data_IF_198410502941
#
_entry.id   IF_198410502941
#
_cell.length_a   1.000
_cell.length_b   1.000
_cell.length_c   1.000
_cell.angle_alpha   90.00
_cell.angle_beta   90.00
_cell.angle_gamma   90.00
#
_symmetry.space_group_name_H-M   'P 1'
#
loop_
_entity.id
_entity.type
_entity.pdbx_description
1 polymer ?
#
# COMPACT_ATOMS: atom_id res chain seq x y z
N UNK A 1 -3.91 4.59 14.90
CA UNK A 1 -4.01 3.59 14.14
C UNK A 1 -4.32 3.69 12.96
N UNK A 2 -4.24 3.59 12.36
CA UNK A 2 -5.13 4.13 11.28
C UNK A 2 -5.88 3.08 10.41
N UNK A 3 -7.38 2.34 10.94
CA UNK A 3 -7.46 1.17 10.63
C UNK A 3 -8.40 1.29 8.81
N UNK A 4 -7.25 0.52 8.13
CA UNK A 4 -8.28 0.78 6.82
C UNK A 4 -9.77 -0.37 7.21
N UNK A 5 -10.86 -0.12 6.54
CA UNK A 5 -12.15 -0.47 6.94
C UNK A 5 -11.76 -1.84 6.15
N UNK A 6 -12.74 -2.89 6.51
CA UNK A 6 -12.93 -3.92 5.70
C UNK A 6 -13.30 -3.72 4.15
N UNK A 7 -14.49 -2.86 4.13
CA UNK A 7 -14.86 -2.79 2.95
C UNK A 7 -15.10 -0.84 2.49
N UNK A 8 -15.15 -0.35 1.05
CA UNK A 8 -15.64 0.49 0.98
C UNK A 8 -15.14 1.19 0.26
N UNK A 9 -14.74 2.77 0.42
CA UNK A 9 -14.03 3.31 -0.88
C UNK A 9 -12.95 4.32 -0.16
N UNK A 10 -11.61 4.59 -0.88
CA UNK A 10 -10.76 5.08 -0.21
C UNK A 10 -10.70 6.42 -0.95
N UNK A 11 -10.24 7.72 -1.04
CA UNK A 11 -10.11 8.72 -1.89
C UNK A 11 -7.92 8.75 -2.01
N UNK A 12 -7.68 9.88 -2.75
CA UNK A 12 -6.16 9.77 -3.03
C UNK A 12 -6.14 10.46 -1.77
N UNK A 13 -6.57 11.03 -1.03
CA UNK A 13 -5.26 11.68 -0.01
C UNK A 13 -5.29 10.92 1.59
N UNK A 14 -6.86 9.64 1.10
CA UNK A 14 -6.34 8.85 2.44
C UNK A 14 -5.05 7.81 1.93
N UNK A 15 -5.11 7.34 0.79
CA UNK A 15 -3.97 6.29 0.12
C UNK A 15 -2.54 6.94 0.59
N UNK A 16 -2.62 8.39 -0.18
CA UNK A 16 -1.20 8.78 -0.28
C UNK A 16 -0.92 9.94 1.20
N UNK A 17 -1.95 10.15 1.79
CA UNK A 17 -1.74 10.95 3.21
C UNK A 17 -1.84 12.23 2.86
N UNK A 18 -2.33 12.73 4.02
CA UNK A 18 -2.22 14.18 4.03
C UNK A 18 -1.54 14.85 4.98
N UNK A 19 -0.61 15.63 5.50
CA UNK A 19 0.32 15.94 6.25
C UNK A 19 -0.33 17.31 7.13
N UNK A 20 -1.22 17.79 6.20
CA UNK A 20 -1.63 18.99 5.81
C UNK A 20 -3.14 19.18 6.46
N UNK A 21 -3.92 17.55 6.80
CA UNK A 21 -4.89 17.69 6.99
C UNK A 21 -5.05 17.94 9.08
N UNK A 22 -6.14 17.77 9.52
CA UNK A 22 -6.20 18.52 11.23
C UNK A 22 -7.39 17.04 11.05
N UNK A 23 -6.79 15.91 12.47
CA UNK A 23 -5.41 15.41 12.53
C UNK A 23 -5.02 15.09 11.40
N UNK A 24 -3.18 14.78 10.96
CA UNK A 24 -2.82 14.69 10.11
C UNK A 24 -2.83 13.03 9.67
N UNK A 25 -3.32 13.10 8.17
CA UNK A 25 -3.42 11.54 8.19
C UNK A 25 -1.99 11.33 7.01
N UNK A 26 -1.73 9.69 8.20
CA UNK A 26 -0.20 9.04 7.56
C UNK A 26 -0.39 8.59 5.95
N UNK A 27 0.12 8.28 5.59
CA UNK A 27 -0.16 7.28 4.08
C UNK A 27 -0.10 6.18 4.27
N UNK A 28 -0.93 5.72 3.74
CA UNK A 28 -0.73 3.70 3.54
C UNK A 28 0.07 3.47 2.47
N UNK A 29 0.28 4.01 1.38
CA UNK A 29 1.56 4.23 0.39
C UNK A 29 1.89 5.10 0.47
N UNK A 30 3.29 5.74 0.67
CA UNK A 30 4.23 6.73 0.85
C UNK A 30 4.51 7.11 -0.87
N UNK A 31 3.99 7.78 -1.47
CA UNK A 31 4.29 7.99 -2.76
C UNK A 31 3.35 9.74 -3.45
N UNK A 32 4.26 10.07 -3.65
CA UNK A 32 3.54 11.67 -4.37
C UNK A 32 2.36 11.57 -4.99
N UNK A 33 1.20 12.02 -5.47
CA UNK A 33 0.28 12.16 -5.95
C UNK A 33 0.45 11.81 -7.06
N UNK A 34 1.48 12.55 -8.06
CA UNK A 34 1.79 12.62 -9.52
C UNK A 34 2.43 10.83 -10.14
N UNK A 35 3.12 10.36 -9.02
CA UNK A 35 3.40 8.98 -8.85
C UNK A 35 2.49 8.57 -9.23
N UNK A 36 1.26 8.33 -8.44
CA UNK A 36 0.11 7.74 -8.27
C UNK A 36 -0.51 7.62 -9.57
N UNK A 37 -0.87 9.11 -9.80
CA UNK A 37 -1.55 8.66 -11.43
C UNK A 37 -0.94 8.95 -12.26
N UNK A 38 0.36 8.85 -12.29
CA UNK A 38 1.02 7.90 -13.56
C UNK A 38 1.03 6.29 -13.24
N UNK A 39 1.32 5.96 -11.70
CA UNK A 39 1.00 4.28 -11.98
C UNK A 39 -0.25 3.66 -12.20
N UNK A 40 -1.42 4.74 -11.94
CA UNK A 40 -2.80 4.13 -12.48
C UNK A 40 -2.89 4.11 -13.74
N UNK A 41 -2.24 4.88 -14.76
CA UNK A 41 -2.21 5.29 -16.23
C UNK A 41 -1.58 4.02 -16.45
N UNK A 42 -0.65 3.72 -15.91
CA UNK A 42 1.05 2.48 -16.48
C UNK A 42 0.27 1.08 -16.25
N UNK A 43 -1.36 1.13 -15.33
CA UNK A 43 -1.22 0.01 -14.44
C UNK A 43 -0.74 -0.54 -13.27
N UNK A 44 0.09 0.25 -13.30
CA UNK A 44 0.83 -0.19 -11.99
C UNK A 44 0.13 -0.28 -10.42
N UNK A 45 -0.89 0.79 -10.54
CA UNK A 45 -2.14 1.00 -9.32
C UNK A 45 -3.28 0.50 -9.94
N UNK A 46 -4.61 0.62 -8.85
CA UNK A 46 -5.87 0.17 -9.32
C UNK A 46 -5.90 1.19 -9.64
N UNK A 47 -7.02 0.64 -10.92
CA UNK A 47 -8.03 1.69 -11.86
C UNK A 47 -8.93 2.22 -11.31
N UNK A 48 -8.63 3.86 -10.95
CA UNK A 48 -9.60 4.53 -10.49
C UNK A 48 -11.27 4.51 -10.76
N UNK A 49 -12.02 4.47 -9.66
CA UNK A 49 -13.51 4.29 -9.91
C UNK A 49 -13.93 6.07 -10.09
N UNK A 50 -14.77 6.23 -10.53
CA UNK A 50 -15.98 7.63 -10.48
C UNK A 50 -17.47 7.27 -9.92
N UNK A 51 -17.00 7.84 -8.65
CA UNK A 51 -18.95 8.04 -7.66
C UNK A 51 -19.38 9.21 -8.16
N UNK A 52 -19.02 10.32 -9.04
CA UNK A 52 -19.32 11.49 -9.36
C UNK A 52 -18.87 12.11 -9.86
N UNK A 53 -19.26 13.66 -10.67
CA UNK A 53 -18.48 14.43 -11.46
C UNK A 53 -17.02 14.75 -10.96
N UNK A 54 -16.75 14.96 -9.90
CA UNK A 54 -15.59 14.97 -9.09
C UNK A 54 -15.06 14.17 -7.68
N UNK A 55 -15.63 13.20 -8.16
CA UNK A 55 -15.46 12.37 -6.68
C UNK A 55 -14.68 11.01 -7.89
N UNK A 56 -13.21 10.96 -7.45
CA UNK A 56 -12.41 9.55 -7.84
C UNK A 56 -12.61 8.70 -6.43
N UNK A 57 -12.10 7.39 -6.51
CA UNK A 57 -11.96 6.90 -4.94
C UNK A 57 -11.44 5.21 -6.10
N UNK A 58 -10.81 4.56 -5.12
CA UNK A 58 -10.19 3.23 -4.85
C UNK A 58 -11.04 2.29 -4.52
N UNK A 59 -11.76 1.32 -4.54
CA UNK A 59 -11.97 0.22 -3.82
C UNK A 59 -11.00 -0.21 -2.47
N UNK A 60 -11.14 -0.53 -1.23
CA UNK A 60 -10.16 -0.80 -0.20
C UNK A 60 -9.47 -2.09 -0.58
N UNK A 61 -10.58 -3.16 -1.39
CA UNK A 61 -9.79 -4.45 -1.47
C UNK A 61 -9.13 -4.54 -2.55
N UNK A 62 -9.12 -3.59 -3.25
CA UNK A 62 -7.77 -3.56 -4.54
C UNK A 62 -6.21 -2.55 -4.18
N UNK A 63 -6.51 -1.73 -3.04
CA UNK A 63 -5.53 -1.23 -1.90
C UNK A 63 -4.76 -2.20 -1.08
N UNK A 64 -5.40 -3.27 -0.92
CA UNK A 64 -5.08 -4.03 0.16
C UNK A 64 -4.79 -5.28 -0.93
N UNK A 65 -5.21 -5.72 -1.75
CA UNK A 65 -4.12 -6.99 -2.80
C UNK A 65 -3.35 -6.01 -3.42
N UNK A 66 -3.10 -5.10 -3.86
CA UNK A 66 -1.83 -4.30 -4.29
C UNK A 66 -0.82 -4.45 -2.99
N UNK A 67 -1.25 -4.18 -1.73
CA UNK A 67 -0.07 -4.08 -0.79
C UNK A 67 0.49 -5.68 -0.90
N UNK A 68 -0.78 -6.64 -0.65
CA UNK A 68 -0.29 -8.04 -0.38
C UNK A 68 0.77 -8.81 -1.38
N UNK A 69 0.32 -8.33 -2.66
CA UNK A 69 1.42 -8.23 -3.69
C UNK A 69 2.51 -7.52 -4.17
N UNK A 70 2.30 -6.54 -3.66
CA UNK A 70 3.89 -5.94 -3.15
C UNK A 70 4.63 -6.31 -2.06
N UNK A 71 3.89 -6.35 -1.24
CA UNK A 71 4.56 -7.34 0.15
C UNK A 71 5.13 -8.28 0.24
N UNK A 72 4.73 -9.49 -0.67
CA UNK A 72 4.58 -10.79 -1.14
C UNK A 72 6.49 -10.83 -1.56
N UNK A 73 7.00 -9.95 -1.98
CA UNK A 73 8.41 -9.56 -2.38
C UNK A 73 9.44 -9.37 -0.92
N UNK A 74 8.56 -9.84 0.07
CA UNK A 74 9.57 -10.61 1.56
C UNK A 74 9.15 -11.26 1.94
N UNK A 75 9.02 -12.93 1.72
CA UNK A 75 9.18 -13.63 2.51
C UNK A 75 8.75 -15.25 1.23
N UNK A 76 9.71 -15.89 0.79
CA UNK A 76 10.44 -16.78 1.76
C UNK A 76 11.89 -16.76 0.90
N UNK A 77 12.97 -16.09 1.72
CA UNK A 77 14.51 -17.12 1.52
C UNK A 77 14.85 -17.02 3.07
N UNK A 78 14.23 -17.94 3.86
CA UNK A 78 14.71 -18.43 5.10
C UNK A 78 16.48 -18.98 4.34
N UNK A 79 17.38 -18.68 4.68
CA UNK A 79 18.11 -19.48 3.82
C UNK A 79 18.57 -19.35 5.69
N UNK A 80 17.71 -21.09 6.44
CA UNK A 80 18.96 -21.63 7.03
C UNK A 80 19.86 -21.68 7.28
N UNK A 81 20.99 -20.82 8.42
CA UNK A 81 22.02 -21.09 8.58
C UNK A 81 21.85 -21.85 9.94
N UNK A 82 21.84 -23.06 9.61
CA UNK A 82 22.32 -24.13 10.78
C UNK A 82 23.55 -24.60 10.91
N UNK A 83 24.62 -23.35 11.38
CA UNK A 83 25.74 -23.52 11.55
C UNK A 83 25.88 -24.33 12.83
N UNK A 84 26.40 -25.73 12.48
CA UNK A 84 27.07 -26.67 14.01
C UNK A 84 28.14 -26.22 14.41
N UNK A 85 28.05 -26.04 15.60
CA UNK A 85 29.10 -25.00 16.29
C UNK A 85 30.17 -26.48 16.54
N UNK A 86 31.35 -26.20 16.12
CA UNK A 86 32.57 -27.48 16.77
C UNK A 86 33.10 -26.92 18.04
N UNK A 87 33.40 -27.83 18.42
CA UNK A 87 33.96 -27.27 20.56
C UNK A 87 35.53 -27.73 20.21
N UNK A 88 36.28 -26.41 20.35
CA UNK A 88 37.33 -26.00 20.53
C UNK A 88 38.43 -27.44 21.15
N UNK A 89 39.15 -28.09 20.68
CA UNK A 89 40.41 -28.96 21.04
C UNK A 89 41.25 -28.53 22.31
#
# INVERSE_FOLDING_TARGET
MNQIPEIGFLRLSQIIGNPKAVPPIPPIIPVKKSTWWAGVKSGRYPKSLKLGPRVTVWRVEDIRALIASKGSEMVIKTKGHNRPTEPPR
#
